data_IF_419134416040
#
_entry.id   IF_419134416040
#
_cell.length_a   1.000
_cell.length_b   1.000
_cell.length_c   1.000
_cell.angle_alpha   90.00
_cell.angle_beta   90.00
_cell.angle_gamma   90.00
#
_symmetry.space_group_name_H-M   'P 1'
#
loop_
_entity.id
_entity.type
_entity.pdbx_description
1 polymer ?
#
# COMPACT_ATOMS: atom_id res chain seq x y z
N UNK A 1 -22.35 4.82 -5.96
CA UNK A 1 -21.61 4.26 -4.89
C UNK A 1 -20.52 4.96 -4.68
N UNK A 2 -20.08 6.09 -3.30
CA UNK A 2 -18.94 7.09 -3.49
C UNK A 2 -17.47 5.58 -2.89
N UNK A 3 -16.26 5.58 -2.88
CA UNK A 3 -15.57 4.92 -2.94
C UNK A 3 -15.41 5.11 -1.53
N UNK A 4 -14.88 4.22 -0.30
CA UNK A 4 -14.36 4.58 1.17
C UNK A 4 -12.95 5.00 0.82
N UNK A 5 -12.90 6.09 1.45
CA UNK A 5 -11.51 7.22 1.73
C UNK A 5 -11.13 6.80 3.06
N UNK A 6 -9.88 6.52 2.88
CA UNK A 6 -9.22 6.68 3.98
C UNK A 6 -7.53 7.32 4.45
N UNK A 7 -6.64 7.64 5.47
CA UNK A 7 -5.79 8.56 5.83
C UNK A 7 -4.78 7.77 5.54
N UNK A 8 -3.68 8.25 4.91
CA UNK A 8 -1.98 7.36 5.12
C UNK A 8 -1.39 8.95 5.34
N UNK A 9 0.20 8.27 6.41
CA UNK A 9 0.75 9.27 6.85
C UNK A 9 2.07 8.84 6.58
N UNK A 10 3.07 9.77 6.31
CA UNK A 10 4.91 9.68 6.03
C UNK A 10 4.84 9.47 4.76
N UNK A 11 6.25 10.34 4.85
CA UNK A 11 6.44 10.89 3.30
C UNK A 11 6.60 10.30 2.20
N UNK A 12 7.24 8.46 2.13
CA UNK A 12 7.34 7.39 1.37
C UNK A 12 6.20 7.38 0.59
N UNK A 13 5.23 6.68 2.00
CA UNK A 13 3.63 6.43 2.02
C UNK A 13 2.61 7.87 1.06
N UNK A 14 3.21 8.63 0.82
CA UNK A 14 1.99 9.77 0.55
C UNK A 14 2.76 9.73 -1.17
N UNK A 15 3.68 10.18 -1.38
CA UNK A 15 4.76 10.35 -2.21
C UNK A 15 4.65 9.25 -3.39
N UNK A 16 4.99 8.00 -2.99
CA UNK A 16 4.69 6.76 -3.65
C UNK A 16 3.27 6.76 -4.15
N UNK A 17 2.14 7.08 -3.41
CA UNK A 17 1.06 7.31 -3.82
C UNK A 17 0.37 8.09 -4.44
N UNK A 18 0.97 9.41 -4.88
CA UNK A 18 1.17 10.67 -5.51
C UNK A 18 1.93 10.19 -6.89
N UNK A 19 3.02 9.10 -7.19
CA UNK A 19 2.94 8.92 -8.66
C UNK A 19 2.48 7.69 -8.71
N UNK A 20 1.66 6.92 -8.22
CA UNK A 20 0.96 5.94 -8.69
C UNK A 20 -0.24 6.41 -9.69
N UNK A 21 -0.20 6.22 -10.87
CA UNK A 21 -1.46 6.60 -11.77
C UNK A 21 -2.84 5.88 -11.38
N UNK A 22 -2.94 4.94 -11.03
CA UNK A 22 -3.84 4.07 -10.18
C UNK A 22 -4.70 4.41 -9.22
N UNK A 23 -3.72 5.19 -8.23
CA UNK A 23 -4.45 5.47 -6.80
C UNK A 23 -4.82 6.72 -6.99
N UNK A 24 -5.78 6.74 -6.62
CA UNK A 24 -6.97 8.07 -6.22
C UNK A 24 -6.55 8.83 -5.02
N UNK A 25 -6.15 10.14 -5.68
CA UNK A 25 -5.62 10.82 -4.72
C UNK A 25 -6.37 11.82 -4.09
N UNK A 26 -7.21 12.09 -3.40
CA UNK A 26 -8.24 13.06 -3.07
C UNK A 26 -7.92 14.56 -2.95
N UNK A 27 -7.19 14.55 -1.58
CA UNK A 27 -6.27 15.63 -1.32
C UNK A 27 -5.13 15.16 -0.49
N UNK A 28 -4.16 16.39 -0.02
CA UNK A 28 -2.93 16.18 0.42
C UNK A 28 -2.68 17.62 1.62
N UNK A 29 -2.41 16.93 2.75
CA UNK A 29 -2.13 17.90 3.92
C UNK A 29 -0.54 17.64 4.08
N UNK A 30 0.28 19.07 3.72
CA UNK A 30 1.40 18.87 3.99
C UNK A 30 2.35 20.16 4.58
N UNK A 31 3.18 20.25 5.69
CA UNK A 31 3.75 21.35 5.67
C UNK A 31 4.56 21.90 4.96
N UNK A 32 5.11 23.16 5.03
CA UNK A 32 5.61 24.27 3.76
C UNK A 32 6.82 23.88 3.83
N UNK A 33 7.67 23.04 4.65
CA UNK A 33 9.40 22.16 4.44
C UNK A 33 8.41 21.09 3.49
N UNK A 34 7.87 20.21 4.07
CA UNK A 34 7.41 19.08 2.85
C UNK A 34 7.23 19.01 1.70
N UNK A 35 6.36 20.49 1.43
CA UNK A 35 6.27 20.53 0.17
C UNK A 35 7.61 21.06 -0.79
N UNK A 36 8.14 21.85 -0.46
CA UNK A 36 9.38 22.20 -0.78
C UNK A 36 10.27 20.74 -1.28
N UNK A 37 10.08 19.70 -0.13
CA UNK A 37 11.32 18.39 -0.53
C UNK A 37 10.54 17.33 -1.73
N UNK A 38 9.28 17.43 -1.41
CA UNK A 38 8.63 16.89 -2.96
C UNK A 38 9.00 17.48 -4.27
N UNK A 39 9.33 18.98 -4.46
CA UNK A 39 10.02 19.40 -5.59
C UNK A 39 11.53 18.73 -5.65
N UNK A 40 11.75 19.46 -4.90
CA UNK A 40 13.43 18.84 -4.58
C UNK A 40 13.49 17.46 -4.59
N UNK A 41 12.64 16.34 -4.64
CA UNK A 41 13.00 14.82 -4.70
C UNK A 41 12.15 14.29 -5.84
N UNK A 42 11.59 15.04 -6.89
CA UNK A 42 10.42 14.81 -7.72
C UNK A 42 10.27 16.05 -8.17
N UNK A 43 11.63 16.62 -9.20
CA UNK A 43 12.08 18.06 -9.79
C UNK A 43 11.02 17.91 -11.04
N UNK A 44 11.00 16.74 -11.87
CA UNK A 44 10.37 16.78 -13.24
C UNK A 44 8.95 16.24 -12.94
N UNK A 45 8.43 15.91 -11.86
CA UNK A 45 6.92 15.78 -11.62
C UNK A 45 6.38 16.49 -10.85
N UNK A 46 5.14 16.84 -11.32
CA UNK A 46 4.45 17.85 -10.96
C UNK A 46 2.73 17.39 -10.23
N UNK A 47 3.59 16.31 -8.90
CA UNK A 47 2.72 15.35 -8.61
C UNK A 47 1.82 16.14 -7.60
N UNK A 48 2.04 17.54 -7.45
CA UNK A 48 1.26 18.07 -7.01
C UNK A 48 -0.01 19.01 -7.86
N UNK A 49 -0.13 18.82 -8.92
CA UNK A 49 -1.14 20.01 -9.38
C UNK A 49 -2.42 19.26 -10.39
N UNK A 50 -2.95 17.96 -9.84
CA UNK A 50 -3.75 17.27 -9.82
C UNK A 50 -4.66 17.03 -8.43
N UNK A 51 -4.04 17.26 -7.16
CA UNK A 51 -4.77 17.25 -6.21
C UNK A 51 -4.69 18.29 -5.16
N UNK A 52 -5.72 18.16 -4.51
CA UNK A 52 -5.85 19.57 -3.66
C UNK A 52 -5.03 19.29 -2.50
N UNK A 53 -4.09 20.62 -2.45
CA UNK A 53 -3.47 20.16 -1.72
C UNK A 53 -3.62 21.65 -0.05
N UNK A 54 -3.43 20.98 0.93
CA UNK A 54 -3.75 22.09 1.82
C UNK A 54 -2.37 22.35 2.81
N UNK A 55 -2.35 23.52 3.16
CA UNK A 55 -1.11 23.51 4.01
C UNK A 55 -1.33 23.90 5.48
N UNK A 56 -0.55 22.83 6.03
CA UNK A 56 -1.03 22.55 7.84
C UNK A 56 0.00 22.89 8.84
N UNK A 57 0.46 23.22 9.86
CA UNK A 57 1.45 22.68 10.86
C UNK A 57 1.61 21.33 11.38
N UNK A 58 2.62 21.21 11.72
CA UNK A 58 2.92 19.96 12.28
C UNK A 58 1.99 18.95 13.37
N UNK A 59 1.28 20.38 14.38
CA UNK A 59 0.50 20.29 15.84
C UNK A 59 -1.15 19.73 14.66
N UNK A 60 -1.13 20.78 13.50
CA UNK A 60 -2.51 20.17 12.96
C UNK A 60 -2.31 18.84 12.27
N UNK A 61 -1.48 18.30 12.06
CA UNK A 61 -1.07 17.07 11.38
C UNK A 61 -1.39 15.62 12.31
N UNK A 62 -1.22 16.00 13.17
CA UNK A 62 -0.90 15.53 14.47
C UNK A 62 -1.81 14.51 14.77
N UNK A 63 -3.19 15.00 14.49
CA UNK A 63 -4.77 14.31 14.73
C UNK A 63 -4.63 13.51 14.06
N UNK A 64 -3.79 13.18 12.71
CA UNK A 64 -4.10 12.05 11.68
C UNK A 64 -3.03 10.83 12.00
N UNK A 65 -2.36 11.28 12.87
CA UNK A 65 -1.46 9.97 13.80
C UNK A 65 -1.84 9.58 15.06
N UNK A 66 -2.04 10.41 15.87
CA UNK A 66 -2.20 10.23 17.14
C UNK A 66 -2.46 9.19 17.51
N UNK A 67 -3.42 8.26 16.95
CA UNK A 67 -4.28 7.15 17.56
C UNK A 67 -3.09 5.75 17.50
N UNK A 68 -2.24 5.90 16.59
CA UNK A 68 -1.40 5.35 16.30
C UNK A 68 0.53 5.33 17.01
N UNK A 69 0.01 6.44 17.27
CA UNK A 69 1.80 7.19 17.66
C UNK A 69 2.62 7.27 16.51
N UNK A 70 2.14 7.34 14.91
CA UNK A 70 3.40 7.33 14.20
C UNK A 70 3.58 8.89 13.74
N UNK A 71 4.84 9.11 13.53
CA UNK A 71 5.81 10.02 12.97
C UNK A 71 4.77 10.32 11.75
N UNK A 72 3.84 11.22 11.08
CA UNK A 72 3.91 11.87 9.89
C UNK A 72 4.82 12.54 8.76
N UNK A 73 5.51 13.00 9.53
CA UNK A 73 7.11 13.53 9.12
C UNK A 73 6.77 14.65 7.29
N UNK A 74 5.49 15.43 8.55
CA UNK A 74 4.94 16.67 7.05
C UNK A 74 4.06 16.22 6.27
N UNK A 75 3.53 15.11 6.03
CA UNK A 75 2.90 14.29 4.88
C UNK A 75 1.49 13.73 5.57
N UNK A 76 0.40 13.87 5.02
CA UNK A 76 -1.01 13.46 5.20
C UNK A 76 -1.24 13.09 4.35
N UNK A 77 -1.82 12.16 3.35
CA UNK A 77 -3.17 11.89 2.33
C UNK A 77 -4.01 11.61 2.68
N UNK A 78 -5.12 11.98 1.91
CA UNK A 78 -6.54 10.95 2.09
C UNK A 78 -6.71 10.49 0.77
N UNK A 79 -6.76 8.99 0.38
CA UNK A 79 -6.96 8.59 -0.92
C UNK A 79 -8.16 7.38 -0.50
N UNK A 80 -8.23 6.73 -2.12
CA UNK A 80 -9.82 5.87 -2.25
C UNK A 80 -8.21 4.12 -2.10
N UNK A 81 -9.55 3.45 -2.05
CA UNK A 81 -8.94 2.01 -2.20
C UNK A 81 -7.93 1.74 -3.56
N UNK A 82 -7.06 1.25 -3.56
CA UNK A 82 -6.70 0.27 -5.60
C UNK A 82 -7.87 -0.81 -5.55
N UNK A 83 -7.96 -0.94 -6.70
CA UNK A 83 -8.49 -1.83 -7.22
C UNK A 83 -7.73 -2.88 -7.04
N UNK A 84 -8.68 -4.19 -6.27
CA UNK A 84 -8.35 -4.88 -5.97
C UNK A 84 -8.20 -6.30 -6.99
N UNK A 85 -7.01 -6.71 -7.13
CA UNK A 85 -5.94 -7.67 -8.74
C UNK A 85 -7.40 -9.06 -8.03
N UNK A 86 -7.81 -9.58 -8.92
CA UNK A 86 -8.35 -10.97 -8.94
C UNK A 86 -7.50 -12.39 -9.49
N UNK A 87 -6.78 -12.91 -8.44
CA UNK A 87 -5.75 -14.07 -8.50
C UNK A 87 -6.12 -14.65 -9.83
N UNK A 88 -7.05 -15.78 -9.93
CA UNK A 88 -7.35 -16.44 -10.99
C UNK A 88 -7.30 -15.73 -12.35
N UNK A 89 -7.56 -14.19 -12.57
CA UNK A 89 -7.12 -14.21 -13.82
C UNK A 89 -5.88 -13.56 -14.01
N UNK A 90 -5.13 -12.90 -12.70
CA UNK A 90 -3.50 -12.84 -13.06
C UNK A 90 -2.78 -13.86 -12.95
N UNK A 91 -3.15 -14.84 -12.64
CA UNK A 91 -2.58 -15.85 -13.40
C UNK A 91 -2.08 -16.84 -14.45
N UNK A 92 -3.24 -16.44 -15.14
CA UNK A 92 -3.73 -16.75 -16.30
C UNK A 92 -3.03 -15.78 -17.23
N UNK A 93 -2.40 -14.60 -17.44
CA UNK A 93 -2.34 -13.29 -18.55
C UNK A 93 -0.89 -13.72 -17.89
N UNK A 94 0.16 -14.30 -16.78
CA UNK A 94 1.56 -13.74 -16.80
C UNK A 94 1.80 -15.54 -16.44
N UNK A 95 3.07 -15.48 -17.28
CA UNK A 95 4.12 -16.58 -16.79
C UNK A 95 4.86 -16.57 -15.78
N UNK A 96 5.71 -17.63 -15.38
CA UNK A 96 6.42 -17.70 -13.98
C UNK A 96 6.57 -16.84 -13.33
N UNK A 97 5.40 -16.73 -12.71
CA UNK A 97 4.90 -15.94 -11.32
C UNK A 97 5.39 -15.97 -9.60
N UNK A 98 6.01 -15.65 -9.31
CA UNK A 98 5.81 -15.69 -7.80
C UNK A 98 5.06 -15.32 -6.60
N UNK A 99 4.70 -15.75 -5.70
CA UNK A 99 3.93 -15.45 -5.11
C UNK A 99 4.17 -15.70 -3.55
N UNK A 100 3.78 -15.10 -2.58
CA UNK A 100 4.29 -14.98 -1.24
C UNK A 100 2.89 -15.25 -0.57
N UNK A 101 2.85 -16.17 0.66
CA UNK A 101 1.38 -16.22 0.90
C UNK A 101 1.79 -16.34 2.23
N UNK A 102 0.98 -15.27 2.94
CA UNK A 102 0.88 -15.05 4.19
C UNK A 102 -0.36 -15.66 5.65
N UNK A 103 -0.03 -16.63 5.83
CA UNK A 103 -0.53 -17.40 6.61
C UNK A 103 -0.23 -17.34 8.46
N UNK A 104 -1.35 -16.87 8.99
CA UNK A 104 -1.54 -16.42 10.33
C UNK A 104 -1.04 -14.91 10.79
N UNK A 105 -0.40 -13.97 10.16
CA UNK A 105 0.23 -12.40 9.67
C UNK A 105 -0.91 -11.67 9.76
N UNK A 106 -1.05 -11.02 11.14
CA UNK A 106 -2.00 -9.79 11.26
C UNK A 106 -1.56 -8.89 11.58
N UNK A 107 -0.46 -8.74 12.33
CA UNK A 107 -0.03 -7.09 12.65
C UNK A 107 0.59 -6.09 11.62
N UNK A 108 0.37 -5.30 11.34
CA UNK A 108 0.32 -4.30 10.26
C UNK A 108 1.47 -4.39 9.63
N UNK A 109 2.13 -3.66 11.00
CA UNK A 109 3.55 -3.44 10.91
C UNK A 109 4.69 -4.44 9.91
N UNK A 110 4.12 -5.94 10.62
CA UNK A 110 4.96 -7.03 9.86
C UNK A 110 4.58 -7.24 8.56
N UNK A 111 3.23 -7.18 7.72
CA UNK A 111 2.60 -7.19 6.55
C UNK A 111 3.32 -6.23 5.77
N UNK A 112 3.54 -4.58 6.32
CA UNK A 112 3.67 -3.84 5.44
C UNK A 112 5.37 -3.98 5.18
N UNK A 113 6.01 -4.32 6.16
CA UNK A 113 7.13 -4.71 5.69
C UNK A 113 7.87 -5.78 4.94
N UNK A 114 6.50 -7.23 5.28
CA UNK A 114 6.70 -8.66 4.33
C UNK A 114 6.48 -7.37 3.03
N UNK A 115 5.33 -6.67 2.86
CA UNK A 115 5.06 -6.51 1.36
C UNK A 115 6.49 -5.43 0.77
N UNK A 116 7.22 -4.37 1.40
CA UNK A 116 8.45 -3.75 1.00
C UNK A 116 9.32 -4.70 1.35
N UNK A 117 9.84 -6.07 1.68
CA UNK A 117 10.61 -6.89 1.38
C UNK A 117 10.17 -7.41 -0.38
N UNK A 118 9.13 -8.00 -0.22
CA UNK A 118 8.41 -8.84 -1.31
C UNK A 118 8.88 -7.60 -3.02
N UNK A 119 8.28 -6.12 -2.68
CA UNK A 119 8.64 -5.54 -3.69
C UNK A 119 9.66 -5.34 -4.05
N UNK A 120 10.78 -5.18 -3.05
CA UNK A 120 12.45 -5.18 -3.44
C UNK A 120 12.68 -6.40 -4.31
N UNK A 121 12.34 -8.25 -4.11
CA UNK A 121 12.87 -9.21 -4.59
C UNK A 121 12.00 -9.58 -6.05
N UNK A 122 11.08 -8.63 -6.04
CA UNK A 122 10.15 -8.34 -7.41
C UNK A 122 9.16 -9.88 -7.33
N UNK A 123 8.80 -9.83 -6.16
CA UNK A 123 7.53 -10.75 -6.26
C UNK A 123 6.18 -10.62 -6.46
N UNK A 124 5.75 -11.23 -7.63
CA UNK A 124 4.08 -10.61 -8.15
C UNK A 124 3.34 -10.31 -7.30
N UNK A 125 3.00 -10.96 -6.65
CA UNK A 125 2.25 -10.78 -5.54
C UNK A 125 1.68 -11.45 -3.98
N UNK A 126 0.94 -10.76 -3.14
CA UNK A 126 0.86 -11.61 -1.95
C UNK A 126 -0.39 -11.41 -1.87
N UNK A 127 -0.29 -13.10 -1.50
CA UNK A 127 -1.78 -13.65 -0.77
C UNK A 127 -2.02 -13.67 0.53
N UNK A 128 -3.29 -13.28 1.15
CA UNK A 128 -3.69 -12.62 2.17
C UNK A 128 -5.14 -13.00 2.63
N UNK A 129 -5.39 -13.99 3.81
CA UNK A 129 -6.54 -13.94 3.84
C UNK A 129 -7.03 -12.83 4.21
N UNK A 130 -8.47 -12.58 3.87
CA UNK A 130 -9.56 -11.10 3.57
C UNK A 130 -9.44 -10.75 5.27
N UNK A 131 -9.67 -11.57 6.08
CA UNK A 131 -9.95 -11.14 7.39
C UNK A 131 -8.92 -10.67 8.36
N UNK A 132 -7.83 -10.92 7.64
CA UNK A 132 -5.94 -10.60 8.39
C UNK A 132 -5.57 -9.30 7.77
N UNK A 133 -6.20 -8.98 6.15
CA UNK A 133 -5.78 -7.98 6.11
C UNK A 133 -6.02 -6.77 5.91
N UNK A 134 -5.64 -5.71 7.13
CA UNK A 134 -5.86 -4.19 7.81
C UNK A 134 -5.74 -3.19 6.37
N UNK A 135 -6.51 -3.49 5.32
CA UNK A 135 -6.47 -2.22 3.77
C UNK A 135 -6.43 -1.03 4.13
N UNK A 136 -6.49 -0.40 5.59
CA UNK A 136 -6.77 1.39 5.84
C UNK A 136 -5.76 1.39 7.04
N UNK A 137 -4.92 0.15 7.58
CA UNK A 137 -3.98 1.14 8.04
C UNK A 137 -2.85 1.65 8.25
N UNK A 138 -2.70 2.78 8.68
CA UNK A 138 -1.44 3.89 8.31
C UNK A 138 -0.35 3.34 8.91
N UNK A 139 -0.37 1.71 9.74
CA UNK A 139 0.65 1.12 10.19
C UNK A 139 1.51 0.70 8.98
N UNK A 140 0.45 0.13 8.50
CA UNK A 140 0.91 -0.66 7.62
C UNK A 140 1.41 0.01 6.36
N UNK A 141 0.58 1.24 6.12
CA UNK A 141 1.21 2.24 4.89
C UNK A 141 2.91 2.52 5.12
N UNK A 142 2.63 3.25 6.28
CA UNK A 142 4.07 3.35 6.64
C UNK A 142 4.80 2.51 7.06
N UNK A 143 5.25 1.26 7.09
CA UNK A 143 6.35 0.22 7.10
C UNK A 143 6.61 -0.20 5.70
N UNK A 144 5.44 -0.27 5.01
CA UNK A 144 5.85 -0.79 3.14
C UNK A 144 6.54 0.58 2.50
N UNK A 145 6.64 1.94 3.27
CA UNK A 145 7.42 2.55 2.44
C UNK A 145 6.96 2.90 1.20
N UNK A 146 6.02 2.85 1.33
CA UNK A 146 5.10 3.13 -0.28
C UNK A 146 4.94 2.46 -1.30
N UNK A 147 5.89 0.69 -0.86
CA UNK A 147 5.99 -0.33 -1.56
C UNK A 147 4.42 -1.12 -2.20
N UNK A 148 3.24 -0.79 -1.18
CA UNK A 148 2.13 -1.02 -1.16
C UNK A 148 1.27 -0.96 -2.62
N UNK A 149 1.88 0.31 -2.95
CA UNK A 149 1.54 1.05 -4.60
C UNK A 149 1.86 0.09 -5.03
N UNK A 150 2.01 -0.39 -5.75
CA UNK A 150 3.50 -1.94 -6.80
C UNK A 150 2.84 -3.01 -6.55
N UNK A 151 2.61 -3.27 -5.69
CA UNK A 151 2.32 -4.89 -5.00
C UNK A 151 0.94 -5.11 -5.08
N UNK A 152 0.83 -6.53 -6.13
CA UNK A 152 -0.59 -6.93 -6.12
C UNK A 152 -0.74 -7.73 -4.78
N UNK A 153 -2.09 -7.51 -4.02
CA UNK A 153 -2.26 -8.09 -2.83
C UNK A 153 -3.81 -8.77 -2.93
N UNK A 154 -3.64 -10.22 -3.00
CA UNK A 154 -4.55 -11.08 -3.49
C UNK A 154 -5.56 -11.44 -1.85
N UNK A 155 -6.63 -10.91 -1.86
CA UNK A 155 -7.46 -11.46 -0.98
C UNK A 155 -7.96 -12.49 -1.32
N UNK A 156 -8.01 -13.30 -0.02
CA UNK A 156 -8.88 -14.90 0.15
C UNK A 156 -9.71 -15.31 1.03
N UNK A 157 -10.58 -15.58 0.81
CA UNK A 157 -11.20 -16.45 2.11
C UNK A 157 -10.72 -17.83 2.57
N UNK A 158 -9.78 -18.43 2.15
CA UNK A 158 -9.33 -19.60 2.51
C UNK A 158 -7.85 -19.92 1.70
N UNK A 159 -6.98 -19.63 2.33
CA UNK A 159 -5.30 -20.32 1.81
C UNK A 159 -5.30 -21.69 1.64
N UNK A 160 -5.94 -22.42 2.70
CA UNK A 160 -5.26 -24.05 2.06
C UNK A 160 -6.46 -24.11 0.78
N UNK A 161 -7.42 -23.78 0.68
CA UNK A 161 -8.35 -24.28 -0.64
C UNK A 161 -7.18 -23.34 -1.89
N UNK A 162 -6.86 -22.09 -1.02
CA UNK A 162 -6.07 -21.09 -2.44
C UNK A 162 -5.30 -21.96 -2.99
N UNK A 163 -4.16 -22.41 -2.09
CA UNK A 163 -2.93 -23.24 -2.18
C UNK A 163 -3.01 -24.59 -3.20
N UNK A 164 -4.13 -25.14 -2.64
CA UNK A 164 -4.87 -26.77 -4.03
C UNK A 164 -5.01 -26.11 -4.82
N UNK A 165 -5.73 -25.20 -5.30
CA UNK A 165 -6.07 -25.01 -6.59
C UNK A 165 -4.75 -24.21 -7.13
N UNK A 166 -3.70 -23.78 -6.68
CA UNK A 166 -2.73 -23.69 -7.08
C UNK A 166 -1.67 -24.27 -7.74
N UNK A 167 -1.60 -25.45 -6.66
CA UNK A 167 -1.14 -26.74 -7.05
C UNK A 167 -1.65 -27.32 -8.33
N UNK A 168 -2.83 -27.55 -8.01
CA UNK A 168 -3.87 -28.26 -9.28
C UNK A 168 -3.40 -27.20 -10.82
N UNK A 169 -2.44 -26.19 -10.55
CA UNK A 169 -2.39 -25.25 -11.65
C UNK A 169 -0.52 -25.23 -12.18
N UNK A 170 0.08 -26.13 -11.61
CA UNK A 170 1.38 -26.47 -11.87
C UNK A 170 1.91 -25.69 -10.63
N UNK A 171 1.31 -24.97 -9.24
CA UNK A 171 2.81 -24.11 -9.16
C UNK A 171 3.38 -25.13 -7.58
N UNK A 172 4.60 -24.94 -7.42
CA UNK A 172 5.06 -25.65 -6.60
C UNK A 172 5.22 -24.56 -4.57
N UNK A 173 4.75 -25.73 -3.91
CA UNK A 173 4.55 -24.62 -2.85
C UNK A 173 5.48 -24.99 -1.60
N UNK A 174 6.46 -24.05 -1.52
CA UNK A 174 7.18 -24.01 -0.04
C UNK A 174 6.94 -23.43 1.37
N UNK A 175 7.00 -24.08 1.86
CA UNK A 175 6.66 -23.72 3.81
C UNK A 175 7.95 -23.22 4.55
N UNK A 176 7.82 -22.09 4.99
CA UNK A 176 9.03 -21.83 6.25
C UNK A 176 8.12 -21.70 7.64
#
# INVERSE_FOLDING_TARGET
>A
MSKSSFFIVGQHAVIEALKNPKRKVLRVFLTEESKKNIHRKSPNQNLLNEVKVYFKTKKELDKYSTKENLLHQGYVAEIEHLEKPILKEFIKEKRNITLVCLDGVSDPRNIGALIRSATSFNIDGIIIKERHYPSESKLMYKASSGAIEYMNIFEVSNINSTLKNLKDKNFWVYGF
#
